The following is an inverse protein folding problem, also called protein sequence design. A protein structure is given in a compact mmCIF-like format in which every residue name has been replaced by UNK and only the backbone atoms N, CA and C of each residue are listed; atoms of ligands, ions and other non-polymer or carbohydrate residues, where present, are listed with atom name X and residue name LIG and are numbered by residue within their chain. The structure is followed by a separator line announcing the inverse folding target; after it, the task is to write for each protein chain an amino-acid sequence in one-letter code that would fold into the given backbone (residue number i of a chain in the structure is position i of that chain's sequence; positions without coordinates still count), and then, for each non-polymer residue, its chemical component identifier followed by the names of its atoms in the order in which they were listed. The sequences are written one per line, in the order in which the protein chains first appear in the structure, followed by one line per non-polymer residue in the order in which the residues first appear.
data_IF_395902987203
#
_entry.id   IF_395902987203
#
_cell.length_a   1.000
_cell.length_b   1.000
_cell.length_c   1.000
_cell.angle_alpha   90.00
_cell.angle_beta   90.00
_cell.angle_gamma   90.00
#
_symmetry.space_group_name_H-M   'P 1'
#
loop_
_entity.id
_entity.type
_entity.pdbx_description
1 polymer ?
#
# COMPACT_ATOMS: atom_id res chain seq x y z
N UNK A 1 -2.53 74.54 -35.30
CA UNK A 1 -2.69 73.47 -36.59
C UNK A 1 -2.73 72.26 -36.49
N UNK A 2 -3.69 70.78 -35.72
CA UNK A 2 -3.94 70.26 -36.85
C UNK A 2 -4.58 69.83 -35.08
N UNK A 3 -6.33 69.36 -36.02
CA UNK A 3 -7.76 69.03 -35.07
C UNK A 3 -6.92 67.54 -34.41
N UNK A 4 -8.30 67.04 -33.77
CA UNK A 4 -9.40 66.07 -33.26
C UNK A 4 -8.54 64.33 -34.26
N UNK A 5 -8.82 63.72 -33.35
CA UNK A 5 -9.88 62.20 -33.81
C UNK A 5 -10.36 62.01 -31.84
N UNK A 6 -11.27 61.72 -31.70
CA UNK A 6 -11.89 61.31 -30.40
C UNK A 6 -12.30 59.60 -30.83
N UNK A 7 -12.65 58.88 -30.27
CA UNK A 7 -13.48 57.66 -30.28
C UNK A 7 -13.13 56.37 -29.30
N UNK A 8 -13.34 56.29 -27.76
CA UNK A 8 -14.10 54.75 -27.53
C UNK A 8 -14.07 53.53 -28.23
N UNK A 9 -13.45 53.07 -27.22
CA UNK A 9 -13.40 51.53 -27.23
C UNK A 9 -14.22 50.95 -25.79
N UNK A 10 -15.15 51.09 -25.41
CA UNK A 10 -16.01 49.93 -24.50
C UNK A 10 -15.41 48.63 -24.43
N UNK A 11 -15.96 48.17 -22.72
CA UNK A 11 -15.97 46.50 -23.00
C UNK A 11 -17.15 45.86 -23.34
N UNK A 12 -17.07 44.92 -23.99
CA UNK A 12 -18.31 43.69 -23.76
C UNK A 12 -17.99 42.62 -23.27
N UNK A 13 -18.46 42.43 -22.23
CA UNK A 13 -18.60 40.79 -21.44
C UNK A 13 -18.76 40.15 -22.25
N UNK A 14 -18.35 38.87 -22.59
CA UNK A 14 -18.47 37.75 -22.88
C UNK A 14 -20.11 37.33 -22.19
N UNK A 15 -21.01 36.68 -22.86
CA UNK A 15 -21.89 36.12 -22.78
C UNK A 15 -21.79 34.29 -22.45
N UNK A 16 -21.41 33.64 -21.34
CA UNK A 16 -21.86 32.03 -21.07
C UNK A 16 -22.49 31.43 -22.15
N UNK A 17 -21.53 30.50 -22.71
CA UNK A 17 -22.41 29.60 -24.34
C UNK A 17 -23.82 28.71 -22.94
N UNK A 18 -24.54 28.34 -23.01
CA UNK A 18 -25.16 26.70 -22.34
C UNK A 18 -24.72 25.91 -23.11
N UNK A 19 -24.34 24.91 -22.41
CA UNK A 19 -23.71 23.94 -23.14
C UNK A 19 -24.50 22.47 -22.82
N UNK A 20 -25.93 22.92 -23.70
CA UNK A 20 -26.91 21.20 -23.67
C UNK A 20 -26.30 19.76 -23.90
N UNK A 21 -25.87 19.09 -23.08
CA UNK A 21 -25.46 17.17 -22.68
C UNK A 21 -26.83 16.83 -23.72
N UNK A 22 -26.38 16.76 -25.15
CA UNK A 22 -26.98 15.27 -25.25
C UNK A 22 -26.12 14.16 -24.55
N UNK A 23 -26.58 13.21 -24.72
CA UNK A 23 -26.17 11.90 -24.21
C UNK A 23 -26.30 10.96 -25.43
N UNK A 24 -25.14 10.98 -26.24
CA UNK A 24 -24.96 10.38 -27.59
C UNK A 24 -24.26 9.24 -26.99
N UNK A 25 -24.99 7.70 -27.31
CA UNK A 25 -24.50 6.42 -26.88
C UNK A 25 -23.33 6.40 -28.08
N UNK A 26 -22.26 6.20 -27.87
CA UNK A 26 -21.39 6.10 -28.77
C UNK A 26 -20.81 4.78 -28.37
N UNK A 27 -20.82 4.00 -29.52
CA UNK A 27 -19.97 2.64 -29.62
C UNK A 27 -18.41 2.26 -29.65
N UNK A 28 -18.48 0.88 -28.83
CA UNK A 28 -17.65 0.24 -28.23
C UNK A 28 -16.60 0.02 -29.72
N UNK A 29 -15.38 1.07 -29.72
CA UNK A 29 -14.80 0.37 -30.62
C UNK A 29 -13.56 -0.68 -29.93
N UNK A 30 -13.37 -2.10 -30.37
CA UNK A 30 -12.56 -3.14 -30.20
C UNK A 30 -11.67 -2.97 -31.15
N UNK A 31 -10.45 -2.89 -30.73
CA UNK A 31 -9.11 -2.41 -31.09
C UNK A 31 -8.40 -3.72 -31.19
N UNK A 32 -8.91 -4.55 -32.35
CA UNK A 32 -7.96 -6.16 -32.96
C UNK A 32 -6.12 -5.44 -33.28
N UNK A 33 -5.66 -5.76 -32.51
CA UNK A 33 -4.21 -5.81 -32.72
C UNK A 33 -3.88 -7.23 -33.28
N UNK A 34 -3.74 -7.42 -35.03
CA UNK A 34 -3.16 -8.23 -35.28
C UNK A 34 -1.84 -8.28 -35.19
N UNK A 35 -1.04 -9.19 -35.21
CA UNK A 35 0.11 -10.59 -35.58
C UNK A 35 1.41 -9.33 -35.53
N UNK A 36 1.98 -9.88 -35.25
CA UNK A 36 4.07 -10.68 -35.89
C UNK A 36 3.90 -11.71 -35.29
N UNK A 37 4.26 -13.23 -36.11
CA UNK A 37 4.63 -14.12 -36.13
C UNK A 37 6.11 -14.26 -35.84
N UNK A 38 6.81 -15.33 -35.03
CA UNK A 38 8.00 -15.92 -35.38
C UNK A 38 7.57 -17.40 -35.20
N UNK A 39 7.61 -17.97 -36.35
CA UNK A 39 7.54 -19.32 -36.71
C UNK A 39 8.80 -20.03 -35.89
N UNK A 40 8.60 -21.05 -35.27
CA UNK A 40 9.60 -21.94 -34.73
C UNK A 40 9.12 -23.36 -34.72
N UNK A 41 9.53 -23.79 -35.40
CA UNK A 41 9.22 -25.35 -35.93
C UNK A 41 10.16 -26.09 -35.50
N UNK A 42 9.66 -26.75 -34.42
CA UNK A 42 10.23 -28.07 -33.11
C UNK A 42 9.78 -29.51 -34.16
N UNK A 43 10.15 -30.24 -33.85
CA UNK A 43 9.67 -31.61 -34.66
C UNK A 43 9.25 -32.62 -33.66
N UNK A 44 8.07 -32.99 -34.02
CA UNK A 44 7.28 -34.64 -33.16
C UNK A 44 8.45 -35.94 -33.23
N UNK A 45 8.64 -36.09 -31.78
CA UNK A 45 8.93 -37.07 -32.06
C UNK A 45 8.38 -37.94 -30.65
N UNK A 46 7.17 -38.88 -31.23
CA UNK A 46 6.19 -39.78 -31.17
C UNK A 46 7.30 -40.97 -29.95
N UNK A 47 6.44 -40.83 -28.91
CA UNK A 47 7.06 -42.22 -27.49
C UNK A 47 6.19 -42.60 -26.95
N UNK A 48 5.35 -42.90 -26.84
CA UNK A 48 4.08 -43.11 -25.90
C UNK A 48 4.66 -44.30 -24.95
N UNK A 49 4.93 -44.72 -24.16
CA UNK A 49 5.32 -45.72 -23.54
C UNK A 49 3.52 -45.46 -22.30
N UNK A 50 3.15 -47.05 -22.41
CA UNK A 50 1.78 -46.76 -21.51
C UNK A 50 2.64 -46.57 -19.93
N UNK A 51 1.91 -46.07 -19.10
CA UNK A 51 1.88 -45.53 -17.42
C UNK A 51 1.17 -46.90 -16.94
N UNK A 52 1.54 -47.89 -15.96
CA UNK A 52 0.65 -48.04 -15.06
C UNK A 52 -0.17 -47.59 -13.98
N UNK A 53 -1.29 -48.24 -13.88
CA UNK A 53 -2.69 -48.74 -12.77
C UNK A 53 -2.74 -46.82 -11.77
N UNK A 54 -4.01 -46.10 -12.36
CA UNK A 54 -4.57 -45.74 -11.38
C UNK A 54 -5.15 -46.28 -11.08
N UNK A 55 -4.78 -46.75 -9.86
CA UNK A 55 -5.80 -46.96 -8.51
C UNK A 55 -7.02 -45.66 -8.13
N UNK A 56 -8.05 -46.45 -8.33
CA UNK A 56 -9.38 -45.66 -8.13
C UNK A 56 -9.64 -45.37 -6.52
N UNK A 57 -9.19 -44.67 -6.13
CA UNK A 57 -9.56 -44.05 -4.03
C UNK A 57 -10.92 -43.87 -4.64
N UNK A 58 -11.95 -44.63 -4.03
CA UNK A 58 -13.47 -44.46 -3.73
C UNK A 58 -13.14 -43.56 -2.57
N UNK A 59 -13.52 -42.54 -2.31
CA UNK A 59 -13.58 -41.59 -1.39
C UNK A 59 -15.26 -41.87 -0.73
N UNK A 60 -14.71 -42.25 0.70
CA UNK A 60 -16.50 -43.02 1.36
C UNK A 60 -16.71 -41.74 2.36
N UNK A 61 -18.12 -41.21 1.69
CA UNK A 61 -18.76 -40.12 2.07
C UNK A 61 -18.92 -40.92 3.63
N UNK A 62 -18.59 -40.36 4.72
CA UNK A 62 -19.01 -40.78 6.07
C UNK A 62 -18.01 -40.13 6.46
N UNK A 63 -18.24 -38.91 7.70
CA UNK A 63 -18.86 -38.19 8.62
C UNK A 63 -18.55 -36.78 9.60
N UNK A 64 -19.32 -35.81 9.17
CA UNK A 64 -19.00 -34.31 9.52
C UNK A 64 -18.72 -34.23 10.89
N UNK A 65 -17.40 -33.87 11.28
CA UNK A 65 -17.43 -33.55 12.96
C UNK A 65 -18.22 -32.36 13.91
N UNK A 66 -18.14 -32.98 14.75
CA UNK A 66 -19.06 -32.17 15.78
C UNK A 66 -18.49 -30.82 16.02
N UNK A 67 -19.35 -30.13 15.88
CA UNK A 67 -19.06 -28.46 16.01
C UNK A 67 -18.13 -28.31 17.53
N UNK A 68 -16.88 -28.16 17.22
CA UNK A 68 -15.78 -27.71 18.33
C UNK A 68 -16.30 -26.54 19.28
N UNK A 69 -16.50 -27.16 20.59
CA UNK A 69 -17.07 -25.85 21.46
C UNK A 69 -16.33 -24.77 21.65
N UNK A 70 -17.16 -23.28 21.77
CA UNK A 70 -16.15 -22.28 21.63
C UNK A 70 -15.65 -21.61 22.73
N UNK A 71 -14.54 -22.67 23.13
CA UNK A 71 -13.57 -21.29 24.46
C UNK A 71 -13.73 -20.26 24.65
N UNK A 72 -14.37 -19.82 25.45
CA UNK A 72 -14.34 -18.38 25.92
C UNK A 72 -13.29 -17.93 25.95
N UNK A 73 -12.62 -17.24 25.61
CA UNK A 73 -11.36 -16.47 25.61
C UNK A 73 -10.84 -15.81 27.14
N UNK A 74 -10.05 -16.30 27.75
CA UNK A 74 -9.57 -16.05 29.33
C UNK A 74 -9.68 -14.24 29.00
N UNK A 75 -9.86 -13.58 30.15
CA UNK A 75 -9.71 -12.31 30.25
C UNK A 75 -8.45 -11.77 29.82
N UNK A 76 -8.29 -10.55 29.34
CA UNK A 76 -7.43 -10.01 28.93
C UNK A 76 -6.55 -9.22 29.73
N UNK A 77 -5.40 -9.03 30.57
CA UNK A 77 -4.91 -8.37 31.29
C UNK A 77 -4.80 -7.13 31.08
N UNK A 78 -5.13 -6.35 32.07
CA UNK A 78 -5.07 -4.52 31.68
C UNK A 78 -3.61 -4.25 31.28
N UNK A 79 -4.25 -3.47 29.72
CA UNK A 79 -3.33 -3.02 29.16
C UNK A 79 -1.98 -1.61 30.13
N UNK A 80 -0.64 -2.31 30.66
CA UNK A 80 0.03 -1.29 31.30
C UNK A 80 0.29 -0.14 30.55
N UNK A 81 -0.22 0.43 31.00
CA UNK A 81 0.47 1.87 30.49
C UNK A 81 1.83 2.17 29.71
N UNK A 82 1.80 2.29 28.05
CA UNK A 82 2.94 2.51 27.65
C UNK A 82 3.38 3.55 27.27
N UNK A 83 3.31 4.62 28.12
CA UNK A 83 3.42 6.14 28.27
C UNK A 83 5.68 6.49 28.65
N UNK A 84 5.70 5.02 29.20
CA UNK A 84 7.02 5.17 29.72
C UNK A 84 8.08 4.83 28.85
N UNK A 85 7.76 4.05 27.47
CA UNK A 85 9.67 3.78 27.13
C UNK A 85 9.43 4.58 25.61
N UNK A 86 10.49 4.86 25.42
CA UNK A 86 11.25 6.04 24.08
C UNK A 86 10.80 7.35 24.37
N UNK A 87 11.19 8.16 25.16
CA UNK A 87 11.92 9.22 25.19
C UNK A 87 12.99 9.18 24.32
N UNK A 88 12.77 9.23 22.85
CA UNK A 88 13.54 9.45 21.95
C UNK A 88 13.97 10.70 22.11
N UNK A 89 15.36 10.69 22.99
CA UNK A 89 16.27 12.28 22.55
C UNK A 89 15.67 13.33 21.49
N UNK A 90 14.56 13.77 21.29
CA UNK A 90 14.04 15.13 20.20
C UNK A 90 13.67 15.11 19.34
N UNK A 91 12.49 14.42 20.31
CA UNK A 91 10.85 14.92 19.65
C UNK A 91 10.72 15.80 19.29
N UNK A 92 11.17 16.67 17.94
CA UNK A 92 10.54 18.06 17.82
C UNK A 92 8.75 17.90 17.76
N UNK A 93 8.55 18.39 18.80
CA UNK A 93 6.67 18.77 18.41
C UNK A 93 6.79 19.33 17.13
N UNK A 94 6.07 18.75 15.98
CA UNK A 94 5.61 19.61 14.99
C UNK A 94 4.71 20.43 15.51
N UNK A 95 4.90 21.69 15.22
CA UNK A 95 3.97 23.08 15.91
C UNK A 95 2.78 22.95 14.57
N UNK A 96 1.87 22.49 14.98
CA UNK A 96 0.52 23.32 14.74
C UNK A 96 0.31 22.69 13.22
N UNK A 97 -0.87 21.17 13.11
CA UNK A 97 -1.46 20.98 12.26
C UNK A 97 -2.21 22.14 12.04
N UNK A 98 -1.60 23.37 11.06
CA UNK A 98 -3.01 24.16 10.58
C UNK A 98 -2.46 24.66 8.58
N UNK A 99 -3.11 23.50 8.28
CA UNK A 99 -3.22 24.10 6.74
C UNK A 99 -4.09 22.68 6.01
N UNK A 100 -5.13 22.43 6.09
CA UNK A 100 -5.79 21.19 5.07
C UNK A 100 -5.52 21.85 3.69
N UNK A 101 -5.11 20.78 2.54
CA UNK A 101 -4.62 21.33 1.53
C UNK A 101 -2.95 21.67 1.16
N UNK A 102 -2.13 22.13 2.66
CA UNK A 102 -1.19 22.76 2.21
C UNK A 102 -0.36 21.21 1.30
N UNK A 103 1.19 21.80 1.21
CA UNK A 103 2.17 20.63 0.66
C UNK A 103 2.46 20.02 1.51
N UNK A 104 3.10 18.86 1.07
CA UNK A 104 3.55 17.54 2.20
C UNK A 104 4.81 18.24 2.36
N UNK A 105 4.86 18.28 4.16
CA UNK A 105 6.25 18.58 4.57
C UNK A 105 7.02 17.08 5.30
N UNK A 106 7.99 17.25 4.36
CA UNK A 106 9.04 16.43 4.40
C UNK A 106 9.50 16.39 6.36
N UNK A 107 9.34 14.92 6.64
CA UNK A 107 9.87 14.50 7.68
C UNK A 107 11.42 13.89 8.32
N UNK A 108 11.76 14.11 9.21
CA UNK A 108 13.06 13.34 9.78
C UNK A 108 12.99 12.55 9.30
N UNK A 109 14.29 11.85 8.06
CA UNK A 109 14.82 10.53 7.93
C UNK A 109 14.82 9.89 9.15
N UNK A 110 13.99 8.03 8.61
CA UNK A 110 14.10 7.13 9.56
C UNK A 110 15.25 6.09 9.09
N UNK A 111 16.09 5.66 10.58
CA UNK A 111 16.45 4.48 9.95
C UNK A 111 15.78 3.60 9.50
N UNK A 112 16.62 2.06 9.15
CA UNK A 112 15.55 0.97 8.76
C UNK A 112 14.81 0.45 10.14
N UNK A 113 15.85 0.19 11.07
CA UNK A 113 15.26 -0.48 12.31
C UNK A 113 14.26 0.63 13.03
N UNK A 114 14.68 2.05 12.94
CA UNK A 114 13.58 2.65 13.61
C UNK A 114 12.04 2.84 12.89
N UNK A 115 12.13 2.64 11.60
CA UNK A 115 11.00 2.60 11.00
C UNK A 115 10.23 1.07 11.37
N UNK A 116 11.32 -0.27 11.23
CA UNK A 116 10.08 -1.43 12.30
C UNK A 116 10.09 -1.16 13.69
N UNK A 117 10.64 -0.51 14.41
CA UNK A 117 9.96 0.00 16.03
C UNK A 117 8.97 0.70 16.03
N UNK A 118 8.63 1.75 15.03
CA UNK A 118 7.86 2.53 14.94
C UNK A 118 6.33 1.23 14.40
N UNK A 119 6.82 0.88 13.90
CA UNK A 119 5.65 0.02 13.34
C UNK A 119 5.34 -0.82 14.45
N UNK A 120 6.30 -1.76 14.73
CA UNK A 120 6.00 -2.59 15.89
C UNK A 120 5.10 -1.71 17.02
N UNK A 121 5.59 -0.75 17.16
CA UNK A 121 5.08 -0.01 18.29
C UNK A 121 3.50 0.31 18.31
N UNK A 122 3.40 0.64 16.96
CA UNK A 122 2.18 1.30 16.44
C UNK A 122 1.11 0.08 16.42
N UNK A 123 1.66 -1.51 15.81
CA UNK A 123 1.16 -2.85 15.69
C UNK A 123 0.61 -3.17 17.40
N UNK A 124 1.58 -2.91 18.30
CA UNK A 124 1.42 -3.16 19.67
C UNK A 124 0.25 -2.14 20.15
N UNK A 125 0.37 -0.99 19.76
CA UNK A 125 -0.41 -0.14 20.67
C UNK A 125 -2.47 -0.33 19.93
N UNK A 126 -2.25 -0.75 18.42
CA UNK A 126 -3.84 -1.31 18.01
C UNK A 126 -4.34 -2.54 18.46
N UNK A 127 -3.31 -3.81 18.25
CA UNK A 127 -3.64 -5.11 18.85
C UNK A 127 -3.23 -5.46 20.16
N UNK A 128 -2.68 -4.86 21.47
CA UNK A 128 -2.31 -5.39 22.65
C UNK A 128 -1.87 -5.95 22.80
N UNK A 129 -1.06 -6.65 21.81
CA UNK A 129 0.29 -7.69 21.52
C UNK A 129 1.27 -7.26 20.74
N UNK A 130 2.13 -7.69 20.45
CA UNK A 130 3.71 -7.70 19.89
C UNK A 130 2.87 -8.74 18.09
N UNK A 131 3.66 -7.99 17.57
CA UNK A 131 3.45 -8.43 16.20
C UNK A 131 4.42 -9.55 15.87
N UNK A 132 3.67 -10.71 14.86
CA UNK A 132 4.68 -11.62 14.07
C UNK A 132 6.19 -11.44 13.19
N UNK A 133 7.15 -11.81 13.57
CA UNK A 133 8.43 -11.29 12.81
C UNK A 133 7.37 -11.66 11.08
N UNK A 134 6.86 -12.56 10.28
CA UNK A 134 5.84 -12.78 9.36
C UNK A 134 5.78 -10.74 9.26
N UNK A 135 4.53 -10.84 10.23
CA UNK A 135 3.75 -9.72 9.87
C UNK A 135 4.66 -8.44 10.03
N UNK A 136 5.32 -8.41 10.79
CA UNK A 136 6.44 -7.01 10.87
C UNK A 136 7.08 -6.56 9.74
N UNK A 137 7.56 -7.64 9.08
CA UNK A 137 9.14 -7.88 8.17
C UNK A 137 7.97 -7.62 7.03
N UNK A 138 6.96 -8.01 6.87
CA UNK A 138 5.58 -7.51 5.49
C UNK A 138 4.77 -6.27 5.40
N UNK A 139 4.77 -5.71 6.91
CA UNK A 139 4.53 -4.17 6.87
C UNK A 139 5.95 -3.38 6.65
N UNK A 140 6.93 -3.27 7.07
CA UNK A 140 7.85 -2.78 6.81
C UNK A 140 8.66 -3.16 5.64
N UNK A 141 8.49 -3.92 4.73
CA UNK A 141 8.62 -4.08 3.87
C UNK A 141 8.08 -3.31 2.48
N UNK A 142 6.60 -3.32 2.85
CA UNK A 142 5.73 -2.17 2.69
C UNK A 142 6.00 -0.81 2.82
N UNK A 143 6.28 -0.63 3.38
CA UNK A 143 6.30 0.73 4.00
C UNK A 143 8.12 1.44 3.85
N UNK A 144 8.82 0.35 3.75
CA UNK A 144 10.16 0.87 3.14
C UNK A 144 10.36 0.76 1.31
N UNK A 145 9.41 0.18 0.84
CA UNK A 145 9.18 0.24 -1.18
C UNK A 145 8.62 1.81 -0.89
N UNK A 146 7.72 1.94 0.40
CA UNK A 146 7.04 3.52 -0.47
C UNK A 146 7.75 4.84 0.23
N UNK A 147 8.50 5.09 1.18
CA UNK A 147 9.26 6.08 1.34
C UNK A 147 11.10 5.62 1.51
N UNK A 148 11.07 5.12 0.67
CA UNK A 148 12.80 4.69 0.19
C UNK A 148 13.73 4.36 1.50
N UNK A 149 13.05 2.91 1.93
CA UNK A 149 13.69 2.78 3.41
C UNK A 149 13.29 3.97 4.39
N UNK A 150 12.94 4.60 4.20
CA UNK A 150 13.00 5.63 5.69
C UNK A 150 12.86 6.97 5.15
N UNK A 151 13.92 7.22 4.21
CA UNK A 151 14.73 8.48 3.95
C UNK A 151 13.63 9.38 3.15
N UNK A 152 12.37 9.33 2.49
CA UNK A 152 11.18 9.80 2.46
C UNK A 152 9.98 9.82 2.97
N UNK A 153 9.72 10.40 4.10
CA UNK A 153 8.71 10.33 4.49
C UNK A 153 7.89 11.78 5.07
N UNK A 154 6.51 11.69 4.70
CA UNK A 154 5.76 13.55 4.42
C UNK A 154 4.91 12.93 5.43
N UNK A 155 4.59 13.72 6.42
CA UNK A 155 4.06 14.03 7.23
C UNK A 155 3.47 13.05 8.34
N UNK A 156 4.54 12.50 8.61
CA UNK A 156 4.33 10.47 9.39
C UNK A 156 3.43 9.84 9.06
N UNK A 157 2.99 9.92 7.71
CA UNK A 157 2.33 9.26 7.16
C UNK A 157 2.80 7.98 6.65
N UNK A 158 2.67 6.89 7.11
CA UNK A 158 3.31 5.31 6.87
C UNK A 158 2.40 4.84 5.79
N UNK A 159 2.64 4.17 4.98
CA UNK A 159 2.36 3.34 3.85
C UNK A 159 2.04 4.80 2.85
N UNK A 160 2.30 5.68 2.75
CA UNK A 160 1.25 6.64 1.80
C UNK A 160 -0.24 6.77 2.32
N UNK A 161 -1.10 7.01 3.00
CA UNK A 161 -2.39 6.47 2.82
C UNK A 161 -2.97 7.86 2.55
N UNK A 162 -3.80 7.41 1.22
CA UNK A 162 -4.75 8.49 0.87
C UNK A 162 -5.75 8.68 1.67
N UNK A 163 -6.59 10.28 1.38
CA UNK A 163 -7.67 10.36 1.89
C UNK A 163 -8.67 9.56 1.07
N UNK A 164 -9.34 8.87 1.26
CA UNK A 164 -9.97 8.15 0.54
C UNK A 164 -11.64 7.75 1.52
N UNK A 165 -12.65 7.86 1.80
CA UNK A 165 -13.39 7.84 2.75
C UNK A 165 -13.59 9.02 3.80
N UNK A 166 -13.98 8.89 5.27
CA UNK A 166 -14.70 9.66 6.09
C UNK A 166 -12.69 10.56 6.78
N UNK A 167 -11.76 10.77 5.95
CA UNK A 167 -11.12 11.07 7.06
C UNK A 167 -11.12 12.52 7.26
N UNK A 168 -11.44 12.84 8.47
CA UNK A 168 -11.57 14.13 8.59
C UNK A 168 -10.47 14.67 9.63
N UNK A 169 -9.48 14.07 9.79
CA UNK A 169 -7.94 14.75 10.31
C UNK A 169 -7.12 15.80 9.10
N UNK A 170 -5.81 15.90 9.73
CA UNK A 170 -5.07 16.95 8.85
C UNK A 170 -4.49 16.09 7.51
N UNK A 171 -4.51 17.08 6.47
CA UNK A 171 -4.44 16.90 5.01
C UNK A 171 -3.01 17.23 4.59
N UNK A 172 -2.14 16.61 3.61
CA UNK A 172 -1.05 17.40 2.49
C UNK A 172 -1.61 16.86 1.12
N UNK A 173 -1.49 17.72 0.37
CA UNK A 173 -1.35 17.23 -1.16
C UNK A 173 0.50 17.14 -1.79
N UNK A 174 -0.04 16.24 -2.27
CA UNK A 174 1.79 15.55 -2.98
C UNK A 174 1.07 15.39 -4.64
N UNK A 175 1.92 16.37 -5.47
CA UNK A 175 2.08 16.49 -6.85
C UNK A 175 2.75 15.92 -7.38
N UNK A 176 2.77 15.14 -8.32
CA UNK A 176 3.39 13.99 -8.78
C UNK A 176 3.96 14.32 -10.72
N UNK A 177 4.75 14.26 -11.44
CA UNK A 177 4.67 14.44 -13.06
C UNK A 177 4.91 13.22 -13.57
N UNK A 178 4.43 12.34 -14.21
CA UNK A 178 4.90 11.46 -14.68
C UNK A 178 4.62 11.24 -16.78
N UNK A 179 5.61 10.31 -16.94
CA UNK A 179 5.42 10.32 -18.08
C UNK A 179 4.41 9.26 -18.88
N UNK A 180 3.30 9.82 -19.50
CA UNK A 180 2.50 8.73 -20.07
C UNK A 180 2.67 8.43 -21.51
N UNK A 181 3.30 8.88 -22.34
CA UNK A 181 4.15 8.33 -23.73
C UNK A 181 5.67 8.90 -23.97
N UNK A 182 6.10 8.01 -24.64
CA UNK A 182 7.52 8.43 -24.97
C UNK A 182 7.29 9.04 -26.43
N UNK A 183 6.37 8.93 -27.23
CA UNK A 183 6.05 9.44 -28.84
C UNK A 183 4.50 9.51 -29.11
N UNK A 184 3.81 10.89 -28.69
CA UNK A 184 4.78 12.02 -28.69
C UNK A 184 5.17 11.84 -27.68
N UNK A 185 6.47 12.70 -26.65
CA UNK A 185 6.83 12.81 -25.92
C UNK A 185 5.80 13.84 -24.99
N UNK A 186 4.97 13.20 -23.80
CA UNK A 186 3.31 13.42 -23.25
C UNK A 186 4.16 13.56 -21.82
N UNK A 187 3.59 14.45 -21.08
CA UNK A 187 3.98 14.00 -19.55
C UNK A 187 2.18 15.11 -18.95
N UNK A 188 2.35 14.21 -17.54
CA UNK A 188 0.77 14.54 -17.25
C UNK A 188 1.09 14.83 -15.58
N UNK A 189 0.49 15.47 -14.91
CA UNK A 189 0.79 15.83 -13.47
C UNK A 189 -0.73 15.25 -12.82
N UNK A 190 -0.35 14.52 -12.06
CA UNK A 190 -1.58 13.99 -10.77
C UNK A 190 -1.08 14.84 -9.27
N UNK A 191 -2.61 14.92 -8.68
CA UNK A 191 -2.15 15.18 -7.36
C UNK A 191 -2.90 14.32 -6.52
N UNK A 192 -2.25 13.94 -5.42
CA UNK A 192 -2.84 12.73 -4.62
C UNK A 192 -3.04 13.90 -3.49
N UNK A 193 -4.17 13.06 -2.03
CA UNK A 193 -4.32 14.19 -0.93
C UNK A 193 -3.72 12.60 0.18
N UNK A 194 -3.38 13.51 1.06
CA UNK A 194 -2.44 12.26 1.67
C UNK A 194 -2.86 13.01 3.42
N UNK A 195 -3.22 11.71 4.25
CA UNK A 195 -3.60 11.76 5.45
C UNK A 195 -2.06 12.75 5.94
N UNK A 196 -2.28 12.67 7.15
CA UNK A 196 -1.28 13.62 8.04
C UNK A 196 -1.44 13.32 9.85
N UNK A 197 -0.44 13.02 10.59
CA UNK A 197 -0.37 12.25 11.75
C UNK A 197 0.54 13.33 12.48
N UNK A 198 0.06 14.02 13.82
CA UNK A 198 0.74 15.15 14.65
C UNK A 198 2.11 13.97 15.42
N UNK A 199 2.40 12.77 15.16
CA UNK A 199 3.66 11.94 15.52
C UNK A 199 3.62 10.68 14.41
N UNK A 200 5.14 9.88 14.38
CA UNK A 200 4.88 8.61 14.31
C UNK A 200 3.87 7.67 14.61
N UNK A 201 3.91 7.80 16.15
CA UNK A 201 3.31 6.02 16.58
C UNK A 201 1.46 6.52 15.72
N UNK A 202 1.47 7.50 16.30
CA UNK A 202 -0.24 7.91 15.28
C UNK A 202 -0.55 7.62 14.34
N UNK A 203 0.67 8.18 12.97
CA UNK A 203 0.87 7.50 12.13
C UNK A 203 1.08 5.35 11.82
N UNK A 204 1.71 5.10 12.51
CA UNK A 204 1.54 3.94 12.29
C UNK A 204 0.55 2.59 12.95
N UNK A 205 -0.15 3.60 14.25
CA UNK A 205 -1.11 3.53 14.56
C UNK A 205 -2.56 3.13 13.46
N UNK A 206 -2.47 4.22 12.67
CA UNK A 206 -3.19 4.35 11.42
C UNK A 206 -3.52 3.40 10.20
N UNK A 207 -1.90 2.88 10.01
CA UNK A 207 -1.47 2.30 8.99
C UNK A 207 -1.86 0.92 9.32
N UNK A 208 -1.86 0.75 10.60
CA UNK A 208 -2.22 -0.71 11.16
C UNK A 208 -4.13 -1.04 11.20
N UNK A 209 -4.50 0.01 11.47
CA UNK A 209 -5.48 0.37 10.81
C UNK A 209 -6.39 -0.07 10.11
N UNK A 210 -5.81 0.75 8.74
CA UNK A 210 -5.93 0.28 6.98
C UNK A 210 -6.01 -0.72 7.10
N UNK A 211 -4.81 -1.35 7.55
CA UNK A 211 -4.21 -2.84 6.61
C UNK A 211 -5.46 -3.51 7.22
N UNK A 212 -6.09 -3.68 8.46
CA UNK A 212 -6.97 -4.27 9.20
C UNK A 212 -8.11 -4.13 8.77
N UNK A 213 -8.57 -2.98 8.43
CA UNK A 213 -9.72 -2.68 7.94
C UNK A 213 -10.43 -3.17 6.53
N UNK A 214 -9.39 -2.91 5.41
CA UNK A 214 -9.05 -2.67 4.13
C UNK A 214 -8.55 -3.70 3.24
N UNK A 215 -7.31 -4.65 3.79
CA UNK A 215 -6.65 -5.43 3.59
C UNK A 215 -6.31 -6.49 4.09
N UNK A 216 -7.19 -7.33 4.86
CA UNK A 216 -7.27 -8.17 6.23
C UNK A 216 -6.60 -9.79 4.71
N UNK A 217 -6.65 -9.81 3.60
CA UNK A 217 -6.08 -11.11 2.98
C UNK A 217 -4.73 -10.41 2.69
N UNK A 218 -4.39 -9.48 2.45
CA UNK A 218 -2.69 -8.78 2.74
C UNK A 218 -2.57 -9.46 4.02
N UNK A 219 -2.81 -8.84 5.28
CA UNK A 219 -2.61 -9.73 6.54
C UNK A 219 -2.60 -10.89 6.91
N UNK A 220 -3.59 -11.88 6.13
CA UNK A 220 -3.46 -13.31 6.03
C UNK A 220 -1.63 -13.77 5.59
N UNK A 221 -2.06 -13.35 4.47
CA UNK A 221 -0.60 -14.09 3.20
C UNK A 221 0.39 -13.19 4.50
N UNK A 222 0.83 -12.30 4.71
CA UNK A 222 1.82 -12.08 5.84
C UNK A 222 2.10 -12.93 6.78
N UNK A 223 1.14 -12.59 7.35
CA UNK A 223 1.17 -13.76 9.06
C UNK A 223 1.84 -15.27 8.25
N UNK A 224 1.02 -15.18 7.35
CA UNK A 224 2.20 -16.99 6.38
C UNK A 224 3.41 -16.62 5.71
N UNK A 225 3.98 -15.78 6.11
CA UNK A 225 5.04 -15.26 5.83
C UNK A 225 5.27 -15.60 4.05
N UNK A 226 4.14 -15.31 3.23
CA UNK A 226 4.40 -15.32 1.81
C UNK A 226 4.14 -13.80 1.17
N UNK A 227 5.33 -13.09 1.13
CA UNK A 227 5.27 -11.87 0.45
C UNK A 227 4.64 -11.35 -1.02
N UNK A 228 4.88 -12.61 -1.37
CA UNK A 228 4.91 -12.86 -2.89
C UNK A 228 3.06 -12.30 -2.88
N UNK A 229 2.07 -13.20 -2.39
CA UNK A 229 0.76 -13.11 -2.01
C UNK A 229 0.06 -12.21 -1.36
N UNK A 230 0.71 -11.72 -0.46
CA UNK A 230 0.95 -10.63 -0.15
C UNK A 230 0.56 -8.98 -0.78
N UNK A 231 1.98 -8.84 -1.92
CA UNK A 231 1.96 -7.83 -2.97
C UNK A 231 0.82 -8.06 -4.14
N UNK A 232 0.68 -9.31 -4.36
CA UNK A 232 -0.61 -9.34 -5.35
C UNK A 232 -1.94 -9.10 -4.77
N UNK A 233 -2.49 -9.02 -3.32
CA UNK A 233 -3.64 -8.60 -2.70
C UNK A 233 -3.53 -7.44 -2.44
N UNK A 234 -2.65 -6.64 -2.50
CA UNK A 234 -2.44 -5.13 -2.51
C UNK A 234 -3.11 -4.81 -3.84
N UNK A 235 -2.32 -5.13 -4.93
CA UNK A 235 -2.87 -5.03 -6.11
C UNK A 235 -3.96 -5.46 -6.54
N UNK A 236 -4.52 -6.44 -6.33
CA UNK A 236 -6.09 -6.69 -6.50
C UNK A 236 -7.02 -5.97 -5.69
N UNK A 237 -6.79 -5.26 -5.00
CA UNK A 237 -7.21 -3.64 -4.30
C UNK A 237 -7.12 -2.58 -4.10
N UNK A 238 -6.40 -2.70 -5.81
CA UNK A 238 -5.48 -0.92 -6.44
C UNK A 238 -5.58 -0.37 -5.27
N UNK A 239 -4.26 -1.28 -4.26
CA UNK A 239 -3.64 -0.21 -3.71
C UNK A 239 -2.60 0.70 -4.57
N UNK A 240 -2.37 -0.10 -5.59
CA UNK A 240 -0.88 0.69 -6.60
C UNK A 240 -1.71 0.68 -7.88
N UNK A 241 -1.26 1.36 -8.92
CA UNK A 241 -1.49 0.98 -10.01
C UNK A 241 -0.42 1.54 -11.07
N UNK A 242 0.87 1.07 -10.71
CA UNK A 242 2.05 0.76 -11.39
C UNK A 242 2.25 -0.94 -11.77
N UNK A 243 3.50 -1.53 -12.25
CA UNK A 243 3.48 -2.34 -13.02
C UNK A 243 4.08 -3.54 -12.01
N UNK A 244 3.30 -3.99 -11.90
CA UNK A 244 2.91 -5.55 -11.09
C UNK A 244 4.17 -6.59 -10.52
N UNK A 245 5.00 -6.58 -11.75
CA UNK A 245 5.65 -7.09 -11.34
C UNK A 245 7.13 -6.89 -10.89
N UNK A 246 7.33 -5.28 -11.00
CA UNK A 246 8.51 -4.30 -10.37
C UNK A 246 8.23 -4.36 -8.75
N UNK A 247 6.59 -3.66 -8.25
CA UNK A 247 6.18 -3.85 -7.20
C UNK A 247 6.39 -5.08 -6.24
N UNK A 248 5.69 -6.21 -7.16
CA UNK A 248 5.95 -7.80 -6.19
C UNK A 248 7.49 -7.67 -6.26
N UNK A 249 7.92 -7.57 -7.03
CA UNK A 249 9.47 -7.94 -6.67
C UNK A 249 10.19 -7.38 -5.98
N UNK A 250 9.81 -6.56 -5.37
CA UNK A 250 10.38 -5.06 -4.82
C UNK A 250 10.02 -5.61 -3.66
N UNK A 251 8.97 -5.88 -3.30
CA UNK A 251 8.08 -6.34 -1.72
C UNK A 251 9.00 -7.43 -1.44
N UNK A 252 9.06 -8.38 -2.31
CA UNK A 252 9.23 -9.89 -1.61
C UNK A 252 10.83 -10.06 -1.32
N UNK A 253 11.68 -8.94 -2.09
CA UNK A 253 13.53 -8.71 -2.09
C UNK A 253 13.20 -7.88 -0.19
N UNK A 254 12.55 -6.69 -0.39
CA UNK A 254 12.54 -6.06 1.14
C UNK A 254 12.11 -6.85 2.55
N UNK A 255 10.89 -7.41 1.68
CA UNK A 255 10.44 -8.47 2.95
C UNK A 255 11.59 -9.27 3.62
N UNK A 256 12.16 -9.85 2.59
CA UNK A 256 14.04 -10.70 3.17
C UNK A 256 14.90 -9.83 3.82
N UNK A 257 14.89 -9.00 2.82
CA UNK A 257 15.51 -7.85 4.40
C UNK A 257 15.07 -7.68 5.72
N UNK A 258 14.06 -7.48 5.28
CA UNK A 258 13.19 -7.24 6.42
C UNK A 258 13.44 -8.16 7.58
N UNK A 259 13.08 -9.33 7.11
CA UNK A 259 13.18 -10.48 8.24
C UNK A 259 14.51 -10.67 8.37
N UNK A 260 15.74 -10.84 7.56
CA UNK A 260 17.14 -11.33 7.77
C UNK A 260 17.92 -10.09 8.30
N UNK A 261 17.69 -9.36 8.57
CA UNK A 261 18.90 -8.11 8.49
C UNK A 261 18.18 -6.78 9.66
N UNK A 262 17.15 -6.47 9.34
CA UNK A 262 16.41 -5.48 9.83
C UNK A 262 15.98 -5.63 11.19
N UNK A 263 15.31 -6.71 11.13
CA UNK A 263 14.47 -7.03 12.49
C UNK A 263 15.39 -7.62 13.55
N UNK A 264 16.15 -8.14 13.01
CA UNK A 264 17.40 -8.98 14.18
C UNK A 264 17.84 -7.68 14.82
N UNK A 265 18.55 -6.42 14.15
CA UNK A 265 18.65 -5.54 14.82
C UNK A 265 17.72 -4.51 15.93
N UNK A 266 16.64 -5.05 15.85
CA UNK A 266 15.93 -3.96 16.54
C UNK A 266 16.16 -4.46 18.07
N UNK A 267 15.98 -3.33 19.21
CA UNK A 267 15.88 -3.41 20.40
C UNK A 267 15.06 -4.95 20.92
N UNK A 268 13.57 -4.78 20.73
CA UNK A 268 13.36 -6.08 21.11
C UNK A 268 12.88 -6.39 19.66
N UNK A 269 13.15 -7.48 19.19
CA UNK A 269 13.04 -8.45 18.17
C UNK A 269 11.59 -9.10 18.45
N UNK A 270 10.54 -9.39 17.42
CA UNK A 270 9.35 -9.99 17.27
C UNK A 270 9.98 -11.80 17.29
N UNK A 271 9.83 -12.20 18.28
CA UNK A 271 10.02 -13.57 18.37
C UNK A 271 8.86 -14.59 18.44
N UNK A 272 9.09 -15.51 17.49
CA UNK A 272 10.14 -16.45 17.50
C UNK A 272 9.80 -15.84 15.53
N UNK A 273 11.68 -15.29 14.99
CA UNK A 273 11.73 -15.13 13.89
C UNK A 273 11.83 -16.79 13.08
N UNK A 274 10.64 -16.29 12.32
CA UNK A 274 10.72 -17.81 10.87
C UNK A 274 9.25 -18.35 11.08
N UNK A 275 8.91 -19.12 10.35
CA UNK A 275 7.70 -19.36 10.53
C UNK A 275 7.48 -20.19 11.72
N UNK A 276 5.53 -20.40 12.26
CA UNK A 276 4.88 -20.44 13.43
C UNK A 276 5.07 -22.14 12.50
N UNK A 277 5.70 -23.17 13.54
CA UNK A 277 5.06 -24.38 12.60
C UNK A 277 3.82 -24.84 12.45
N UNK A 278 3.54 -25.30 11.71
CA UNK A 278 1.97 -25.21 11.60
C UNK A 278 2.09 -26.55 12.13
N UNK A 279 0.53 -26.32 13.27
CA UNK A 279 0.20 -27.36 13.96
C UNK A 279 -0.92 -28.04 13.51
#
# INVERSE_FOLDING_TARGET
MKLDRDSSKRDQPATPRAFSRTNTLGRASVVVLAGLGVAGLVALAAGSTPLPGVATITEDLRTAPEPIGRDDPAPIPAVRDVTAMVHAPGASTSNGAEADGSACVMQAPLTEVQLAEVLQAGYEAFYGRPASANRLACAWAHCAFEHGRGTKLFGNNLGHITTTGAWLGPTCVKSFTHKVSANPNRWASSSQTFRVHPTLEAGALDYWKLMDAQYPHVMIACDRGDSLAAARELRRRNYFTGPEDRYVQSLVQLYMEGLGSVLTKMATPPWPIGPKPVR
#
